data_IF_070666350043
#
_entry.id   IF_070666350043
#
_cell.length_a   1.000
_cell.length_b   1.000
_cell.length_c   1.000
_cell.angle_alpha   90.00
_cell.angle_beta   90.00
_cell.angle_gamma   90.00
#
_symmetry.space_group_name_H-M   'P 1'
#
loop_
_entity.id
_entity.type
_entity.pdbx_description
1 polymer ?
#
# COMPACT_ATOMS: atom_id res chain seq x y z
N UNK A 1 -10.76 56.21 22.75
CA UNK A 1 -9.77 55.58 23.66
C UNK A 1 -9.59 54.92 23.05
N UNK A 2 -8.03 54.57 22.78
CA UNK A 2 -7.84 53.04 21.96
C UNK A 2 -7.59 52.05 23.46
N UNK A 3 -7.99 50.54 22.99
CA UNK A 3 -7.89 49.75 23.21
C UNK A 3 -7.18 48.57 22.80
N UNK A 4 -5.84 47.73 23.09
CA UNK A 4 -5.12 47.11 22.40
C UNK A 4 -5.29 45.88 22.20
N UNK A 5 -5.50 45.32 20.59
CA UNK A 5 -5.62 44.06 20.54
C UNK A 5 -4.17 43.00 20.77
N UNK A 6 -4.03 42.03 21.79
CA UNK A 6 -3.31 41.00 22.29
C UNK A 6 -3.21 39.79 20.87
N UNK A 7 -2.01 39.60 20.58
CA UNK A 7 -1.75 38.49 19.71
C UNK A 7 -1.68 37.55 20.30
N UNK A 8 -3.10 36.60 19.70
CA UNK A 8 -3.52 35.32 20.47
C UNK A 8 -2.51 34.52 19.24
N UNK A 9 -1.18 34.26 19.30
CA UNK A 9 -0.06 33.43 18.85
C UNK A 9 0.10 32.28 19.99
N UNK A 10 -0.59 31.24 19.89
CA UNK A 10 -0.56 30.28 21.12
C UNK A 10 -1.50 29.42 20.53
N UNK A 11 -1.67 28.47 19.94
CA UNK A 11 -1.07 26.96 20.19
C UNK A 11 -1.00 26.83 18.63
N UNK A 12 -0.15 26.50 18.26
CA UNK A 12 0.60 25.80 17.06
C UNK A 12 2.04 25.35 17.04
N UNK A 13 2.78 25.71 17.96
CA UNK A 13 3.88 25.60 18.64
C UNK A 13 4.06 24.51 19.35
N UNK A 14 3.02 23.75 19.63
CA UNK A 14 3.02 22.60 20.85
C UNK A 14 3.11 21.06 19.83
N UNK A 15 2.60 20.87 18.76
CA UNK A 15 2.67 19.30 17.87
C UNK A 15 4.19 19.44 17.18
N UNK A 16 5.22 20.46 17.23
CA UNK A 16 6.69 20.06 16.28
C UNK A 16 7.43 19.41 17.40
N UNK A 17 7.27 19.07 18.80
CA UNK A 17 8.15 18.58 18.89
C UNK A 17 7.94 16.83 19.86
N UNK A 18 7.61 15.98 19.19
CA UNK A 18 7.78 14.16 19.30
C UNK A 18 8.19 14.08 17.64
N UNK A 19 9.63 13.65 17.31
CA UNK A 19 10.19 12.68 16.24
C UNK A 19 10.32 11.87 16.96
N UNK A 20 9.66 10.65 16.89
CA UNK A 20 9.93 9.19 16.85
C UNK A 20 10.33 8.96 15.13
N UNK A 21 10.88 8.25 15.01
CA UNK A 21 11.36 7.40 13.57
C UNK A 21 9.69 6.59 13.39
N UNK A 22 9.44 6.68 12.16
CA UNK A 22 7.70 6.27 12.16
C UNK A 22 8.65 5.27 10.38
N UNK A 23 7.54 4.29 10.34
CA UNK A 23 7.51 3.11 9.23
C UNK A 23 6.05 3.06 8.71
N UNK A 24 6.44 2.91 7.27
CA UNK A 24 5.21 3.19 6.56
C UNK A 24 4.32 1.99 6.07
N UNK A 25 3.38 2.13 4.70
CA UNK A 25 2.44 1.56 4.48
C UNK A 25 2.22 0.38 3.26
N UNK A 26 1.13 -0.53 3.32
CA UNK A 26 0.23 -1.55 2.81
C UNK A 26 1.46 -1.97 1.43
N UNK A 27 1.92 -0.66 0.22
CA UNK A 27 2.66 -1.12 -0.59
C UNK A 27 3.93 -1.32 -0.81
N UNK A 28 4.46 -1.39 0.76
CA UNK A 28 6.02 -1.10 1.57
C UNK A 28 6.55 -2.15 1.96
N UNK A 29 5.70 -2.76 1.95
CA UNK A 29 6.33 -4.45 3.11
C UNK A 29 6.40 -5.13 2.08
N UNK A 30 7.08 -5.80 0.70
CA UNK A 30 7.51 -6.42 -0.23
C UNK A 30 7.85 -5.90 -1.56
N UNK A 31 9.04 -6.46 -1.26
CA UNK A 31 9.78 -6.28 -3.13
C UNK A 31 8.00 -6.28 -3.82
N UNK A 32 7.97 -5.74 -5.05
CA UNK A 32 6.78 -6.16 -5.71
C UNK A 32 7.24 -6.23 -7.00
N UNK A 33 6.63 -6.99 -7.87
CA UNK A 33 7.32 -7.04 -9.64
C UNK A 33 6.03 -6.77 -10.65
N UNK A 34 6.35 -5.59 -10.62
CA UNK A 34 5.03 -4.89 -11.42
C UNK A 34 4.32 -5.73 -12.79
N UNK A 35 6.18 -7.04 -13.30
CA UNK A 35 4.87 -7.83 -14.16
C UNK A 35 5.10 -9.21 -14.36
N UNK A 36 4.87 -9.70 -12.72
CA UNK A 36 4.66 -10.58 -12.03
C UNK A 36 3.08 -11.01 -12.50
N UNK A 37 2.90 -12.18 -12.44
CA UNK A 37 1.66 -12.70 -13.08
C UNK A 37 0.49 -12.52 -11.69
N UNK A 38 -0.80 -12.07 -11.86
CA UNK A 38 -1.71 -12.02 -11.24
C UNK A 38 -2.29 -13.47 -11.05
N UNK A 39 -2.91 -13.51 -9.53
CA UNK A 39 -3.03 -14.87 -9.54
C UNK A 39 -4.32 -15.14 -10.51
N UNK A 40 -5.21 -16.41 -10.82
CA UNK A 40 -6.48 -16.90 -11.90
C UNK A 40 -7.51 -15.70 -10.85
N UNK A 41 -8.58 -15.12 -11.82
CA UNK A 41 -9.37 -14.53 -11.04
C UNK A 41 -10.33 -15.33 -10.89
N UNK A 42 -10.52 -16.61 -11.00
CA UNK A 42 -11.33 -17.80 -10.57
C UNK A 42 -10.97 -18.32 -8.70
N UNK A 43 -9.59 -17.78 -8.26
CA UNK A 43 -9.56 -18.11 -7.14
C UNK A 43 -10.08 -17.05 -6.33
N UNK A 44 -10.58 -15.40 -6.39
CA UNK A 44 -11.10 -14.41 -6.17
C UNK A 44 -12.83 -15.36 -6.19
N UNK A 45 -12.92 -15.12 -7.51
CA UNK A 45 -14.34 -15.92 -7.55
C UNK A 45 -14.65 -17.40 -7.02
N UNK A 46 -14.29 -17.91 -6.36
CA UNK A 46 -14.28 -19.15 -5.66
C UNK A 46 -14.02 -18.70 -4.07
N UNK A 47 -13.24 -17.70 -3.45
CA UNK A 47 -13.54 -17.41 -2.19
C UNK A 47 -14.94 -17.36 -1.64
N UNK A 48 -15.25 -17.94 -0.40
CA UNK A 48 -16.64 -17.91 -0.04
C UNK A 48 -16.53 -16.30 1.32
N UNK A 49 -15.00 -15.74 1.39
CA UNK A 49 -15.06 -14.39 2.19
C UNK A 49 -15.31 -13.52 1.27
N UNK A 50 -14.84 -13.23 -0.50
CA UNK A 50 -15.14 -12.34 -0.92
C UNK A 50 -16.58 -12.17 -1.18
N UNK A 51 -17.27 -13.32 -1.28
CA UNK A 51 -18.45 -13.38 -1.48
C UNK A 51 -19.69 -12.83 -0.76
N UNK A 52 -19.06 -13.30 0.64
CA UNK A 52 -19.87 -12.78 2.29
C UNK A 52 -19.77 -11.35 2.09
N UNK A 53 -18.69 -11.00 2.07
CA UNK A 53 -18.32 -9.23 2.05
C UNK A 53 -19.12 -8.39 0.96
N UNK A 54 -19.28 -9.39 -0.33
CA UNK A 54 -19.91 -8.85 -1.10
C UNK A 54 -21.32 -8.57 -0.50
N UNK A 55 -22.14 -9.91 0.06
CA UNK A 55 -23.00 -10.07 0.36
C UNK A 55 -23.74 -8.67 1.48
N UNK A 56 -22.37 -8.53 2.53
CA UNK A 56 -22.83 -7.71 3.63
C UNK A 56 -22.24 -6.33 3.09
N UNK A 57 -21.55 -5.78 1.96
CA UNK A 57 -22.19 -4.91 1.85
C UNK A 57 -23.02 -4.32 0.80
N UNK A 58 -23.67 -5.17 0.18
CA UNK A 58 -24.79 -5.21 -0.80
C UNK A 58 -26.14 -4.61 0.09
N UNK A 59 -26.29 -5.27 1.62
CA UNK A 59 -27.25 -5.41 2.52
C UNK A 59 -26.95 -3.85 2.96
N UNK A 60 -25.87 -3.37 3.17
CA UNK A 60 -25.95 -2.21 3.74
C UNK A 60 -26.11 -0.86 2.67
N UNK A 61 -25.92 -1.44 1.68
CA UNK A 61 -26.23 -0.19 0.49
C UNK A 61 -27.97 -0.47 -0.05
N UNK A 62 -27.94 -1.12 -0.36
CA UNK A 62 -29.26 -1.26 -0.20
C UNK A 62 -30.43 -0.91 1.04
N UNK A 63 -30.24 -0.92 2.48
CA UNK A 63 -30.56 -0.40 3.35
C UNK A 63 -30.63 0.70 3.29
N UNK A 64 -29.28 1.37 2.91
CA UNK A 64 -29.53 2.69 2.83
C UNK A 64 -29.84 3.61 1.81
N UNK A 65 -30.27 2.61 1.14
CA UNK A 65 -31.01 3.41 -0.14
C UNK A 65 -32.39 3.37 -0.10
N UNK A 66 -32.61 1.81 0.71
CA UNK A 66 -34.08 2.32 1.23
C UNK A 66 -34.34 3.39 2.46
N UNK A 67 -33.70 3.67 2.98
CA UNK A 67 -33.64 4.76 4.30
C UNK A 67 -33.31 6.17 3.39
N UNK A 68 -32.36 6.02 2.45
CA UNK A 68 -32.35 7.87 1.25
C UNK A 68 -34.06 8.13 0.88
N UNK A 69 -34.91 7.11 0.66
CA UNK A 69 -35.89 7.40 0.23
C UNK A 69 -37.45 7.63 1.06
N UNK A 70 -36.95 7.38 2.39
CA UNK A 70 -37.97 8.16 3.28
C UNK A 70 -37.57 9.46 3.67
N UNK A 71 -38.44 10.29 4.72
CA UNK A 71 -38.31 11.50 5.67
C UNK A 71 -37.28 11.57 6.27
N UNK A 72 -36.84 10.11 6.62
CA UNK A 72 -35.54 9.84 7.53
C UNK A 72 -34.11 10.31 7.03
N UNK A 73 -34.11 9.71 5.74
CA UNK A 73 -32.80 9.81 4.73
C UNK A 73 -32.51 11.40 4.27
N UNK A 74 -33.86 12.39 4.51
CA UNK A 74 -33.88 13.94 3.97
C UNK A 74 -33.11 14.38 5.30
N UNK A 75 -33.91 13.61 6.45
CA UNK A 75 -33.36 14.65 8.05
C UNK A 75 -31.89 14.44 7.96
N UNK A 76 -31.24 12.78 7.88
CA UNK A 76 -29.93 13.14 7.90
C UNK A 76 -28.92 13.54 6.62
N UNK A 77 -29.79 13.60 5.32
CA UNK A 77 -28.70 14.50 4.54
C UNK A 77 -28.82 15.85 4.69
N UNK A 78 -30.21 16.79 5.25
CA UNK A 78 -29.73 17.92 6.05
C UNK A 78 -29.10 18.30 7.07
N UNK A 79 -28.92 16.98 8.23
CA UNK A 79 -27.87 16.92 9.20
C UNK A 79 -26.15 17.05 8.78
N UNK A 80 -26.01 16.79 7.93
CA UNK A 80 -24.98 16.37 7.11
C UNK A 80 -24.73 17.78 6.55
N UNK A 81 -25.85 18.12 5.63
CA UNK A 81 -25.04 19.92 5.14
C UNK A 81 -25.12 21.05 6.20
N UNK A 82 -25.65 20.98 7.31
CA UNK A 82 -25.53 21.37 8.13
C UNK A 82 -24.40 21.32 9.02
N UNK A 83 -24.03 20.36 8.81
CA UNK A 83 -22.30 19.71 9.63
C UNK A 83 -21.41 20.51 8.86
N UNK A 84 -21.40 20.37 7.06
CA UNK A 84 -20.73 20.56 6.15
C UNK A 84 -20.65 21.74 5.05
N UNK A 85 -21.57 22.55 5.84
CA UNK A 85 -21.70 23.67 5.30
C UNK A 85 -20.82 25.17 5.43
N UNK A 86 -20.37 25.12 6.59
CA UNK A 86 -18.53 25.91 6.94
C UNK A 86 -17.72 25.58 5.80
N UNK A 87 -17.54 24.51 5.89
CA UNK A 87 -16.45 23.81 4.80
C UNK A 87 -16.78 24.03 3.27
N UNK A 88 -17.83 23.85 2.72
CA UNK A 88 -18.34 23.68 1.16
C UNK A 88 -18.23 25.19 1.35
N UNK A 89 -18.72 26.18 1.72
CA UNK A 89 -18.21 27.72 1.36
C UNK A 89 -17.21 27.68 1.05
N UNK A 90 -16.17 27.11 1.28
CA UNK A 90 -14.61 27.32 1.16
C UNK A 90 -13.92 26.10 0.94
N UNK A 91 -14.98 25.29 0.37
CA UNK A 91 -14.04 23.78 0.05
C UNK A 91 -13.12 24.14 -1.39
N UNK A 92 -13.58 25.04 -2.28
CA UNK A 92 -12.23 25.57 -3.34
C UNK A 92 -10.92 25.67 -2.48
N UNK A 93 -10.74 26.98 -1.67
CA UNK A 93 -10.33 27.46 -0.99
C UNK A 93 -9.30 25.85 -0.45
N UNK A 94 -9.87 25.39 0.33
CA UNK A 94 -9.81 24.17 1.20
C UNK A 94 -9.21 23.18 0.71
N UNK A 95 -9.22 22.78 -0.46
CA UNK A 95 -8.93 21.60 -1.71
C UNK A 95 -7.30 22.32 -2.15
N UNK A 96 -7.54 23.81 -2.49
CA UNK A 96 -6.35 24.34 -3.36
C UNK A 96 -5.67 24.48 -2.43
N UNK A 97 -5.64 24.77 -0.75
CA UNK A 97 -4.62 24.67 0.20
C UNK A 97 -3.81 23.08 0.48
N UNK A 98 -4.64 22.36 0.52
CA UNK A 98 -3.95 20.84 0.91
C UNK A 98 -3.12 20.48 -0.35
N UNK A 99 -3.98 20.42 -1.54
CA UNK A 99 -2.95 20.54 -2.92
C UNK A 99 -1.84 21.45 -2.80
N UNK A 100 -1.75 23.00 -2.63
CA UNK A 100 -0.73 23.70 -2.33
C UNK A 100 0.61 22.64 -1.01
N UNK A 101 -0.14 22.51 0.14
CA UNK A 101 0.76 21.68 1.25
C UNK A 101 1.27 20.50 0.86
N UNK A 102 0.81 19.69 0.01
CA UNK A 102 0.60 18.38 -0.65
C UNK A 102 2.14 18.06 -1.61
N UNK A 103 2.02 19.70 -2.24
CA UNK A 103 3.44 19.76 -2.94
C UNK A 103 4.61 20.15 -2.67
N UNK A 104 4.33 21.07 -1.28
CA UNK A 104 5.66 21.46 -0.59
C UNK A 104 6.11 20.35 0.69
N UNK A 105 4.83 19.63 0.56
CA UNK A 105 5.06 18.03 1.61
C UNK A 105 5.98 17.76 0.69
N UNK A 106 5.89 17.30 0.05
CA UNK A 106 6.78 16.02 -1.13
C UNK A 106 7.84 16.46 -2.07
N UNK A 107 8.28 18.22 -1.74
CA UNK A 107 9.29 18.93 -2.02
C UNK A 107 9.92 18.71 -0.70
N UNK A 108 9.62 18.98 0.09
CA UNK A 108 10.67 18.50 1.31
C UNK A 108 11.24 17.14 1.19
N UNK A 109 9.98 15.83 1.08
CA UNK A 109 10.40 14.30 0.90
C UNK A 109 12.08 14.75 0.03
N UNK A 110 11.60 15.05 -1.07
CA UNK A 110 12.39 14.78 -2.28
C UNK A 110 13.15 13.83 -3.09
N UNK A 111 13.08 14.03 -4.42
CA UNK A 111 13.61 12.99 -4.96
C UNK A 111 12.03 11.87 -5.35
N UNK A 112 10.83 12.40 -5.42
CA UNK A 112 9.69 11.73 -5.79
C UNK A 112 8.69 12.63 -6.84
N UNK A 113 8.05 12.33 -7.99
CA UNK A 113 7.19 13.00 -8.84
C UNK A 113 6.00 13.69 -8.30
N UNK A 114 4.87 12.60 -7.67
CA UNK A 114 3.75 12.80 -7.28
C UNK A 114 3.27 12.38 -5.74
N UNK A 115 4.30 11.12 -5.48
CA UNK A 115 3.89 10.59 -3.79
C UNK A 115 5.57 9.68 -3.44
N UNK A 116 5.47 9.43 -2.62
CA UNK A 116 6.48 8.71 -1.99
C UNK A 116 6.83 7.73 -2.98
N UNK A 117 6.19 6.57 -3.52
CA UNK A 117 6.49 5.74 -4.34
C UNK A 117 6.95 6.03 -5.40
N UNK A 118 6.35 7.21 -6.39
CA UNK A 118 7.09 7.27 -7.77
C UNK A 118 8.23 8.31 -7.08
N UNK A 119 9.34 7.73 -6.91
CA UNK A 119 11.17 8.03 -7.05
C UNK A 119 11.42 8.66 -8.10
N UNK A 120 12.57 9.83 -8.86
CA UNK A 120 12.96 10.09 -9.30
C UNK A 120 14.50 10.62 -9.04
N UNK A 121 15.90 9.85 -9.58
CA UNK A 121 16.66 11.46 -9.25
C UNK A 121 16.77 12.47 -10.07
N UNK A 122 15.85 12.97 -10.83
CA UNK A 122 15.59 14.42 -11.02
C UNK A 122 15.64 15.23 -10.11
N UNK A 123 16.79 16.00 -9.55
CA UNK A 123 16.70 16.79 -8.39
C UNK A 123 15.52 18.22 -8.99
N UNK A 124 15.31 18.55 -10.60
CA UNK A 124 14.15 19.96 -10.69
C UNK A 124 13.28 19.19 -10.46
N UNK A 125 12.77 18.33 -10.80
CA UNK A 125 11.38 18.05 -10.33
C UNK A 125 10.74 19.02 -9.04
N UNK A 126 11.77 18.72 -8.01
CA UNK A 126 11.35 18.73 -6.72
C UNK A 126 10.93 20.78 -6.86
N UNK A 127 11.83 21.36 -7.75
CA UNK A 127 11.72 22.58 -7.67
C UNK A 127 10.51 23.21 -8.63
N UNK A 128 9.81 21.84 -9.89
CA UNK A 128 8.82 22.32 -10.28
C UNK A 128 7.34 21.93 -8.87
N UNK A 129 7.47 21.54 -8.36
CA UNK A 129 6.58 20.89 -7.34
C UNK A 129 6.19 22.18 -6.28
N UNK A 130 7.22 22.86 -6.14
CA UNK A 130 7.22 24.18 -5.42
C UNK A 130 6.56 25.30 -6.39
N UNK A 131 7.11 25.25 -7.36
CA UNK A 131 6.43 25.98 -8.51
C UNK A 131 4.72 25.87 -8.78
N UNK A 132 4.09 24.59 -8.72
CA UNK A 132 2.63 23.64 -8.63
C UNK A 132 2.28 24.60 -7.37
N UNK A 133 3.07 24.56 -6.29
CA UNK A 133 2.31 25.04 -5.35
C UNK A 133 1.92 26.57 -5.26
N UNK A 134 3.01 27.36 -5.46
CA UNK A 134 2.80 28.71 -5.67
C UNK A 134 1.79 29.07 -6.67
N UNK A 135 1.58 28.46 -7.77
CA UNK A 135 1.05 28.37 -9.09
C UNK A 135 -0.49 28.26 -8.30
N UNK A 136 -1.28 27.28 -7.27
CA UNK A 136 -2.53 27.02 -7.41
C UNK A 136 -3.25 28.09 -6.91
N UNK A 137 -2.92 29.14 -5.94
CA UNK A 137 -3.64 29.96 -4.95
C UNK A 137 -4.28 31.43 -6.49
N UNK A 138 -3.91 31.26 -7.94
CA UNK A 138 -4.17 32.66 -8.77
C UNK A 138 -4.83 31.64 -9.71
N UNK A 139 -6.45 32.27 -10.26
CA UNK A 139 -7.06 31.44 -11.51
C UNK A 139 -5.91 31.42 -12.58
N UNK A 140 -5.28 32.41 -12.58
CA UNK A 140 -4.43 32.73 -13.72
C UNK A 140 -3.04 31.70 -13.89
N UNK A 141 -2.42 31.58 -12.87
CA UNK A 141 -1.15 30.72 -12.70
C UNK A 141 -1.75 29.01 -12.44
N UNK A 142 -3.08 28.48 -11.79
CA UNK A 142 -3.51 27.64 -11.61
C UNK A 142 -3.39 26.36 -12.51
N UNK A 143 -3.68 27.12 -14.14
CA UNK A 143 -3.56 26.38 -15.16
C UNK A 143 -2.44 25.80 -15.68
N UNK A 144 -1.53 26.63 -15.28
CA UNK A 144 0.20 26.16 -15.51
C UNK A 144 0.69 24.90 -14.42
N UNK A 145 0.29 25.06 -13.05
CA UNK A 145 0.19 23.93 -11.58
C UNK A 145 -0.40 23.14 -12.35
N UNK A 146 -1.47 23.07 -12.68
CA UNK A 146 -3.02 21.37 -13.90
C UNK A 146 -1.32 20.82 -14.32
N UNK A 147 -0.98 21.66 -15.87
CA UNK A 147 -0.08 21.06 -16.84
C UNK A 147 0.97 20.40 -16.47
N UNK A 148 1.57 21.41 -15.34
CA UNK A 148 2.87 20.90 -14.58
C UNK A 148 2.44 19.32 -13.73
N UNK A 149 1.10 19.14 -13.31
CA UNK A 149 0.87 18.00 -12.33
C UNK A 149 1.19 16.88 -13.44
N UNK A 150 0.33 17.29 -14.49
CA UNK A 150 0.26 15.96 -15.89
C UNK A 150 1.88 16.18 -16.40
N UNK A 151 2.27 17.42 -16.28
CA UNK A 151 3.60 16.58 -16.54
C UNK A 151 4.47 16.11 -15.91
N UNK A 152 4.28 15.85 -14.43
CA UNK A 152 5.14 15.17 -13.35
C UNK A 152 4.71 13.23 -13.38
N UNK A 153 3.06 13.51 -13.94
CA UNK A 153 2.33 12.26 -14.25
C UNK A 153 3.06 11.56 -15.12
N UNK A 154 3.04 12.59 -16.55
CA UNK A 154 3.88 11.70 -17.84
C UNK A 154 4.95 11.46 -17.71
N UNK A 155 5.93 11.75 -17.04
CA UNK A 155 7.11 11.56 -16.40
C UNK A 155 7.78 10.58 -16.02
N UNK A 156 6.78 10.45 -14.89
CA UNK A 156 6.38 9.07 -14.13
C UNK A 156 6.36 7.73 -15.46
N UNK A 157 5.64 8.30 -16.24
CA UNK A 157 5.59 7.23 -17.08
C UNK A 157 6.74 6.41 -17.50
N UNK A 158 7.85 7.27 -17.74
CA UNK A 158 9.22 6.65 -18.32
C UNK A 158 9.82 5.95 -17.30
N UNK A 159 9.58 5.89 -16.28
CA UNK A 159 10.63 5.15 -15.15
C UNK A 159 9.67 4.05 -14.18
N UNK A 160 8.21 4.27 -14.55
CA UNK A 160 7.07 3.49 -14.27
C UNK A 160 6.20 3.19 -14.78
N UNK A 161 5.61 1.84 -15.77
CA UNK A 161 4.75 1.33 -15.71
C UNK A 161 3.29 2.13 -16.19
N UNK A 162 2.75 2.05 -17.28
CA UNK A 162 1.21 2.57 -17.21
C UNK A 162 0.25 2.14 -16.60
N UNK A 163 0.52 0.95 -15.87
CA UNK A 163 -0.19 -0.22 -14.86
C UNK A 163 -0.16 0.22 -13.89
N UNK A 164 1.16 0.75 -13.50
CA UNK A 164 1.12 1.16 -12.10
C UNK A 164 0.86 2.64 -11.67
N UNK A 165 0.91 3.41 -12.84
CA UNK A 165 0.64 5.12 -13.18
C UNK A 165 -1.20 5.39 -12.71
N UNK A 166 -1.96 4.05 -12.93
CA UNK A 166 -3.47 3.72 -12.54
C UNK A 166 -3.63 4.23 -10.91
N UNK A 167 -3.20 3.34 -10.61
CA UNK A 167 -3.59 3.89 -8.82
C UNK A 167 -3.13 5.19 -8.30
N UNK A 168 -2.11 6.15 -9.12
CA UNK A 168 -2.03 7.35 -9.09
C UNK A 168 -2.76 8.36 -9.86
N UNK A 169 -3.91 7.90 -10.62
CA UNK A 169 -5.08 8.50 -11.39
C UNK A 169 -5.48 9.99 -10.63
N UNK A 170 -6.04 9.44 -9.37
CA UNK A 170 -6.19 10.37 -8.34
C UNK A 170 -5.36 11.74 -8.01
N UNK A 171 -4.74 11.33 -8.20
CA UNK A 171 -2.76 12.46 -7.78
C UNK A 171 -3.01 12.96 -8.52
N UNK A 172 -2.45 12.56 -9.88
CA UNK A 172 -1.93 13.43 -10.99
C UNK A 172 -3.56 14.01 -12.07
N UNK A 173 -3.93 12.72 -12.71
CA UNK A 173 -5.02 13.21 -13.67
C UNK A 173 -5.86 13.93 -13.26
N UNK A 174 -7.15 13.49 -11.50
CA UNK A 174 -8.13 14.08 -11.15
C UNK A 174 -7.97 15.69 -10.68
N UNK A 175 -6.59 15.68 -9.96
CA UNK A 175 -6.18 17.12 -9.38
C UNK A 175 -6.01 18.28 -10.72
N UNK A 176 -5.38 17.64 -11.69
CA UNK A 176 -5.08 18.57 -12.86
C UNK A 176 -6.49 18.79 -13.53
N UNK A 177 -7.64 17.74 -13.33
CA UNK A 177 -8.89 18.02 -14.02
C UNK A 177 -9.33 19.27 -12.99
N UNK A 178 -9.44 18.87 -12.01
CA UNK A 178 -10.17 19.47 -11.16
C UNK A 178 -9.34 21.43 -10.82
N UNK A 179 -7.98 21.43 -10.86
CA UNK A 179 -7.68 23.05 -11.62
C UNK A 179 -8.04 23.50 -12.59
N UNK A 180 -8.01 22.70 -13.99
CA UNK A 180 -8.59 23.56 -15.32
C UNK A 180 -10.45 23.43 -15.07
N UNK A 181 -10.82 22.55 -14.05
CA UNK A 181 -12.35 23.05 -14.32
C UNK A 181 -12.50 24.22 -13.44
N UNK A 182 -12.06 24.76 -11.80
CA UNK A 182 -12.06 25.42 -11.21
C UNK A 182 -11.32 26.69 -11.81
N UNK A 183 -10.28 26.68 -12.66
CA UNK A 183 -9.85 27.77 -13.40
C UNK A 183 -11.03 28.39 -14.90
N UNK A 184 -11.85 27.54 -15.06
CA UNK A 184 -12.84 27.46 -15.60
C UNK A 184 -13.81 28.94 -15.61
N UNK A 185 -13.80 29.79 -16.56
CA UNK A 185 -15.14 31.03 -16.48
C UNK A 185 -16.67 30.37 -16.88
N UNK A 186 -16.31 29.06 -16.97
CA UNK A 186 -17.57 28.45 -18.35
C UNK A 186 -18.63 27.96 -16.89
N UNK A 187 -19.58 28.62 -15.98
CA UNK A 187 -20.22 27.84 -15.15
C UNK A 187 -20.85 26.65 -15.28
N UNK A 188 -20.98 25.95 -16.44
CA UNK A 188 -21.55 24.62 -17.12
C UNK A 188 -20.01 23.68 -16.97
N UNK A 189 -18.95 23.81 -17.23
CA UNK A 189 -17.70 23.45 -16.61
C UNK A 189 -17.20 23.38 -15.42
N UNK A 190 -17.36 24.46 -14.37
CA UNK A 190 -16.96 24.73 -13.16
C UNK A 190 -17.64 23.65 -12.27
N UNK A 191 -19.45 23.25 -12.69
CA UNK A 191 -20.16 22.60 -11.94
C UNK A 191 -19.12 20.78 -11.47
N UNK A 192 -19.02 20.45 -12.81
CA UNK A 192 -17.87 19.32 -12.35
C UNK A 192 -16.58 18.95 -11.83
N UNK A 193 -16.19 19.74 -11.43
CA UNK A 193 -14.93 20.46 -10.67
C UNK A 193 -13.79 19.01 -9.58
N UNK A 194 -15.82 18.86 -8.79
CA UNK A 194 -15.40 18.05 -7.96
C UNK A 194 -16.04 16.54 -8.11
N UNK A 195 -16.49 16.81 -9.02
CA UNK A 195 -17.14 15.41 -10.09
C UNK A 195 -16.05 14.59 -10.58
N UNK A 196 -15.04 15.43 -10.85
CA UNK A 196 -13.63 15.13 -11.33
C UNK A 196 -13.07 14.42 -10.18
N UNK A 197 -12.95 14.86 -9.29
CA UNK A 197 -12.15 14.49 -8.12
C UNK A 197 -12.40 13.17 -7.68
N UNK A 198 -13.86 12.98 -7.75
CA UNK A 198 -14.49 12.26 -7.07
C UNK A 198 -14.41 10.79 -8.08
N UNK A 199 -14.41 10.92 -9.33
CA UNK A 199 -14.10 9.78 -10.20
C UNK A 199 -12.52 8.99 -10.24
N UNK A 200 -11.84 10.62 -9.91
CA UNK A 200 -10.48 10.16 -9.72
C UNK A 200 -9.89 9.28 -8.32
N UNK A 201 -10.68 9.31 -7.59
CA UNK A 201 -10.47 8.92 -6.20
C UNK A 201 -11.20 7.35 -6.11
N UNK A 202 -12.50 7.65 -6.59
CA UNK A 202 -13.51 6.13 -7.04
C UNK A 202 -12.67 4.99 -7.82
N UNK A 203 -12.40 5.67 -8.82
CA UNK A 203 -11.38 4.45 -9.79
C UNK A 203 -10.12 4.23 -9.26
N UNK A 204 -9.33 5.28 -8.55
CA UNK A 204 -8.05 5.00 -7.93
C UNK A 204 -8.01 3.54 -6.58
N UNK A 205 -9.23 3.87 -5.87
CA UNK A 205 -9.39 2.74 -4.90
C UNK A 205 -9.64 1.69 -5.47
N UNK A 206 -10.61 1.91 -6.46
CA UNK A 206 -11.16 0.46 -7.36
C UNK A 206 -10.43 -0.39 -7.88
N UNK A 207 -9.57 0.31 -8.43
CA UNK A 207 -8.43 -0.19 -9.21
C UNK A 207 -7.16 -0.76 -8.22
N UNK A 208 -6.77 -0.26 -7.31
CA UNK A 208 -5.69 -0.53 -5.86
C UNK A 208 -6.52 -1.50 -5.09
N UNK A 209 -7.87 -1.77 -4.85
CA UNK A 209 -8.16 -2.85 -4.38
C UNK A 209 -8.12 -4.19 -4.99
N UNK A 210 -7.42 -4.33 -6.02
CA UNK A 210 -7.56 -5.15 -6.94
C UNK A 210 -6.11 -5.91 -6.51
N UNK A 211 -5.59 -5.22 -6.09
CA UNK A 211 -4.34 -5.86 -5.69
C UNK A 211 -4.41 -7.17 -4.93
N UNK A 212 -5.14 -6.81 -3.76
CA UNK A 212 -5.48 -7.52 -2.67
C UNK A 212 -6.28 -9.05 -3.18
N UNK A 213 -7.15 -9.23 -4.37
CA UNK A 213 -7.38 -10.40 -5.34
C UNK A 213 -6.38 -10.83 -6.04
N UNK A 214 -5.30 -10.11 -6.88
CA UNK A 214 -4.31 -10.85 -7.77
C UNK A 214 -2.79 -10.70 -6.78
N UNK A 215 -2.52 -10.29 -5.74
CA UNK A 215 -1.34 -10.35 -4.84
C UNK A 215 -2.15 -10.78 -3.57
N UNK A 216 -2.22 -11.58 -3.30
CA UNK A 216 -2.75 -11.51 -1.44
C UNK A 216 -1.40 -11.34 -0.66
N UNK A 217 -0.89 -12.38 -1.11
CA UNK A 217 1.08 -12.57 -0.55
C UNK A 217 1.46 -11.19 -0.23
N UNK A 218 1.93 -9.85 -1.23
CA UNK A 218 2.26 -8.91 -1.07
C UNK A 218 1.83 -8.18 0.45
N UNK A 219 0.70 -8.88 1.05
CA UNK A 219 0.00 -8.21 2.31
C UNK A 219 0.72 -9.19 3.13
N UNK A 220 0.86 -10.07 3.29
CA UNK A 220 1.32 -11.13 3.91
C UNK A 220 2.56 -10.71 5.09
N UNK A 221 3.45 -10.17 4.71
CA UNK A 221 4.52 -9.29 5.89
C UNK A 221 3.78 -7.90 6.75
N UNK A 222 3.13 -7.43 5.96
CA UNK A 222 2.35 -6.47 7.34
C UNK A 222 1.33 -7.00 7.61
N UNK A 223 0.52 -8.07 7.62
CA UNK A 223 -0.31 -8.81 8.53
C UNK A 223 0.41 -9.48 9.58
N UNK A 224 1.43 -10.04 9.67
CA UNK A 224 2.56 -10.49 10.55
C UNK A 224 3.38 -9.32 11.13
N UNK A 225 3.67 -8.21 10.92
CA UNK A 225 4.49 -7.33 11.45
C UNK A 225 3.09 -6.52 12.22
N UNK A 226 1.99 -6.30 11.57
CA UNK A 226 1.55 -5.26 12.17
C UNK A 226 -0.44 -6.27 12.72
N UNK A 227 -0.28 -7.22 13.71
CA UNK A 227 -1.55 -8.09 13.54
C UNK A 227 -2.60 -7.75 14.15
N UNK A 228 -2.69 -6.47 14.65
CA UNK A 228 -3.67 -5.66 15.55
C UNK A 228 -4.71 -5.14 13.98
N UNK A 229 -4.16 -5.02 13.06
CA UNK A 229 -4.83 -4.38 12.02
C UNK A 229 -5.91 -5.42 11.36
N UNK A 230 -5.76 -6.94 11.41
CA UNK A 230 -6.48 -7.92 11.17
C UNK A 230 -7.92 -8.08 12.07
N UNK A 231 -7.97 -7.40 13.11
CA UNK A 231 -8.88 -7.19 14.39
C UNK A 231 -9.09 -8.81 14.80
N UNK A 232 -8.00 -9.15 14.62
CA UNK A 232 -8.11 -10.65 15.61
C UNK A 232 -8.37 -11.83 14.15
N UNK A 233 -8.95 -11.40 13.14
CA UNK A 233 -9.14 -12.39 12.25
C UNK A 233 -8.44 -12.73 11.35
N UNK A 234 -7.98 -14.04 10.54
CA UNK A 234 -7.32 -14.69 10.07
C UNK A 234 -6.81 -13.92 9.02
N UNK A 235 -5.55 -14.35 8.17
CA UNK A 235 -5.72 -13.67 6.88
C UNK A 235 -6.28 -13.65 5.87
N UNK A 236 -6.22 -14.77 5.78
CA UNK A 236 -7.24 -15.52 4.29
C UNK A 236 -8.89 -15.22 4.30
N UNK A 237 -9.33 -14.38 5.69
CA UNK A 237 -10.27 -14.10 5.90
C UNK A 237 -10.20 -12.31 5.58
N UNK A 238 -9.58 -11.99 6.36
CA UNK A 238 -9.21 -10.61 6.54
C UNK A 238 -8.78 -9.88 4.68
N UNK A 239 -7.92 -10.20 4.38
CA UNK A 239 -7.34 -9.72 3.04
C UNK A 239 -8.18 -9.53 1.75
N UNK A 240 -9.54 -10.56 1.74
CA UNK A 240 -10.05 -10.45 0.69
C UNK A 240 -11.66 -9.62 1.26
N UNK A 241 -11.79 -9.95 2.53
CA UNK A 241 -12.76 -8.67 3.03
C UNK A 241 -12.55 -7.36 2.31
N UNK A 242 -11.05 -6.84 3.62
CA UNK A 242 -10.54 -5.60 3.04
C UNK A 242 -10.34 -5.38 1.26
N UNK A 243 -10.26 -6.33 0.49
CA UNK A 243 -10.61 -5.47 -0.87
C UNK A 243 -11.74 -5.54 -1.24
N UNK A 244 -12.71 -6.23 -0.63
CA UNK A 244 -14.34 -6.10 -1.45
C UNK A 244 -14.61 -4.40 -0.56
N UNK A 245 -14.17 -4.19 0.74
CA UNK A 245 -14.51 -3.07 1.55
C UNK A 245 -13.89 -1.92 0.86
N UNK A 246 -12.98 -2.15 0.69
CA UNK A 246 -12.05 -0.89 -0.39
C UNK A 246 -12.57 -0.27 -1.78
N UNK A 247 -12.85 -1.89 -2.26
CA UNK A 247 -13.18 -1.47 -4.11
C UNK A 247 -14.56 -1.00 -3.81
N UNK A 248 -15.76 -1.42 -2.60
CA UNK A 248 -17.02 -1.06 -2.60
C UNK A 248 -17.40 0.29 -2.06
N UNK A 249 -16.59 0.44 -1.38
CA UNK A 249 -16.43 1.79 -0.72
C UNK A 249 -16.13 3.17 -1.77
N UNK A 250 -15.17 2.50 -3.07
CA UNK A 250 -14.66 3.92 -3.67
C UNK A 250 -16.13 3.29 -4.85
N UNK A 251 -16.59 2.40 -5.26
CA UNK A 251 -17.80 2.35 -5.88
C UNK A 251 -18.95 3.12 -5.24
N UNK A 252 -19.07 2.99 -3.58
CA UNK A 252 -20.19 4.09 -3.21
C UNK A 252 -20.17 5.67 -3.32
N UNK A 253 -18.80 5.91 -3.49
CA UNK A 253 -18.24 7.13 -3.38
C UNK A 253 -19.22 7.95 -4.95
N UNK A 254 -19.47 7.14 -6.17
CA UNK A 254 -20.05 7.18 -7.37
C UNK A 254 -21.83 7.00 -7.13
N UNK A 255 -21.85 6.90 -6.35
CA UNK A 255 -23.48 6.22 -6.11
C UNK A 255 -24.34 7.06 -5.81
N UNK A 256 -25.60 7.05 -4.85
CA UNK A 256 -26.42 7.72 -4.37
C UNK A 256 -26.08 9.01 -3.06
N UNK A 257 -26.80 10.12 -2.99
CA UNK A 257 -25.78 11.10 -1.93
C UNK A 257 -25.69 11.06 -0.75
N UNK A 258 -26.44 10.16 -0.03
CA UNK A 258 -26.29 8.80 1.07
C UNK A 258 -25.23 8.13 1.58
N UNK A 259 -25.40 7.39 0.13
CA UNK A 259 -24.50 6.10 -0.10
C UNK A 259 -23.17 6.85 -0.51
N UNK A 260 -23.03 7.45 -0.81
CA UNK A 260 -21.62 8.28 -0.90
C UNK A 260 -21.19 9.27 -0.43
N UNK A 261 -21.90 9.97 0.66
CA UNK A 261 -21.11 10.59 2.10
C UNK A 261 -21.07 9.47 3.18
N UNK A 262 -21.62 8.12 3.15
CA UNK A 262 -21.60 7.24 4.23
C UNK A 262 -19.87 6.60 3.93
N UNK A 263 -20.32 6.13 2.68
CA UNK A 263 -18.77 5.73 1.88
C UNK A 263 -17.24 6.62 2.13
N UNK A 264 -17.72 7.76 2.32
CA UNK A 264 -16.75 9.13 2.73
C UNK A 264 -16.32 9.00 3.95
N UNK A 265 -17.21 8.92 4.65
CA UNK A 265 -16.98 8.87 6.36
C UNK A 265 -16.27 7.47 6.90
N UNK A 266 -16.89 6.93 6.21
CA UNK A 266 -16.30 5.31 6.24
C UNK A 266 -14.61 5.26 5.81
N UNK A 267 -14.17 5.85 4.50
CA UNK A 267 -12.96 5.53 3.68
C UNK A 267 -12.35 6.51 4.81
N UNK A 268 -12.82 7.92 5.09
CA UNK A 268 -11.95 8.88 6.09
C UNK A 268 -11.88 8.32 7.68
N UNK A 269 -12.54 6.88 8.34
CA UNK A 269 -11.96 6.68 9.49
C UNK A 269 -11.18 5.84 9.17
N UNK A 270 -11.27 4.67 8.40
CA UNK A 270 -10.11 4.31 7.91
C UNK A 270 -8.67 4.46 7.67
N UNK A 271 -8.68 5.25 6.96
CA UNK A 271 -7.20 5.89 6.33
C UNK A 271 -6.68 6.79 7.33
N UNK A 272 -7.76 7.88 8.16
CA UNK A 272 -7.19 8.37 9.78
C UNK A 272 -6.72 6.88 10.74
N UNK A 273 -7.45 6.16 10.57
CA UNK A 273 -7.29 5.16 11.61
C UNK A 273 -5.85 4.63 10.96
N UNK A 274 -5.41 4.57 9.51
CA UNK A 274 -4.41 4.04 8.97
C UNK A 274 -3.07 4.67 9.60
N UNK A 275 -3.14 6.16 9.55
CA UNK A 275 -2.27 7.44 9.97
C UNK A 275 -1.26 7.14 11.41
N UNK A 276 -2.35 6.15 12.25
CA UNK A 276 -1.44 6.05 13.80
C UNK A 276 -0.33 4.92 13.52
N UNK A 277 -0.36 3.83 13.04
CA UNK A 277 0.37 2.77 13.03
C UNK A 277 2.38 3.20 11.72
N UNK A 278 1.20 3.67 10.85
CA UNK A 278 2.05 4.12 9.80
C UNK A 278 3.11 5.54 9.57
N UNK A 279 2.60 6.22 10.57
CA UNK A 279 2.88 7.72 10.53
C UNK A 279 3.16 8.79 9.67
N UNK A 280 4.33 9.56 9.78
CA UNK A 280 4.27 10.98 8.70
C UNK A 280 3.91 10.56 7.32
N UNK A 281 4.70 9.44 6.62
CA UNK A 281 4.98 8.81 5.34
C UNK A 281 3.41 8.28 4.49
N UNK A 282 2.96 8.24 5.81
CA UNK A 282 1.52 7.42 5.50
C UNK A 282 0.65 8.47 5.14
N UNK A 283 0.99 9.85 6.10
CA UNK A 283 -0.22 10.86 6.13
C UNK A 283 0.43 11.79 4.69
N UNK A 284 1.63 11.81 4.63
CA UNK A 284 1.93 12.70 3.17
C UNK A 284 1.32 11.78 2.32
N UNK A 285 0.96 10.76 1.96
CA UNK A 285 0.65 10.08 0.84
C UNK A 285 -0.85 10.02 0.71
N UNK A 286 -1.20 9.41 1.83
CA UNK A 286 -2.50 9.80 1.47
C UNK A 286 -3.47 11.67 2.13
N UNK A 287 -2.56 12.40 2.28
CA UNK A 287 -2.83 13.61 2.98
C UNK A 287 -4.35 14.29 1.61
N UNK A 288 -3.79 14.12 0.33
CA UNK A 288 -4.69 14.26 -0.64
C UNK A 288 -5.96 13.21 -0.90
N UNK A 289 -5.58 12.28 -0.72
CA UNK A 289 -7.10 11.60 -1.19
C UNK A 289 -7.71 11.38 -0.07
N UNK A 290 -7.23 11.96 1.24
CA UNK A 290 -8.45 12.00 2.86
C UNK A 290 -8.88 13.09 2.48
N UNK A 291 -8.25 14.61 1.93
CA UNK A 291 -9.06 15.62 1.44
C UNK A 291 -9.44 15.82 0.51
N UNK A 292 -9.75 15.14 -0.17
CA UNK A 292 -10.58 14.61 -1.49
C UNK A 292 -11.64 13.92 -1.27
N UNK A 293 -11.86 12.57 0.36
CA UNK A 293 -12.99 11.83 0.71
C UNK A 293 -13.49 13.12 1.44
N UNK A 294 -13.02 14.21 2.25
CA UNK A 294 -13.81 14.76 3.00
C UNK A 294 -14.56 16.20 2.35
N UNK A 295 -14.30 16.35 0.92
CA UNK A 295 -14.54 17.28 -0.13
C UNK A 295 -15.72 16.72 -0.86
N UNK A 296 -16.06 15.19 -1.06
CA UNK A 296 -17.16 14.43 -1.59
C UNK A 296 -18.25 14.29 0.01
N UNK A 297 -17.36 13.76 1.48
CA UNK A 297 -18.47 14.26 2.11
C UNK A 297 -18.90 15.70 2.31
N UNK A 298 -18.57 16.87 1.93
CA UNK A 298 -18.99 17.73 2.07
C UNK A 298 -19.84 18.41 1.20
N UNK A 299 -19.82 17.70 0.01
CA UNK A 299 -20.81 18.18 -1.45
C UNK A 299 -22.42 17.71 -1.10
N UNK A 300 -22.75 18.79 -0.90
CA UNK A 300 -24.59 19.02 -0.98
C UNK A 300 -25.07 18.96 -2.09
N UNK A 301 -24.56 17.88 -2.90
CA UNK A 301 -25.27 18.23 -4.37
C UNK A 301 -26.01 16.67 -4.19
N UNK A 302 -27.51 16.89 -4.66
CA UNK A 302 -28.44 15.82 -4.69
C UNK A 302 -28.40 15.29 -6.12
N UNK A 303 -28.29 16.40 -7.49
CA UNK A 303 -28.36 15.72 -8.62
C UNK A 303 -27.45 14.83 -8.89
N UNK A 304 -27.13 13.99 -9.89
CA UNK A 304 -26.97 12.97 -10.09
C UNK A 304 -26.24 12.90 -11.96
N UNK A 305 -25.33 13.92 -12.22
CA UNK A 305 -24.76 14.30 -13.54
C UNK A 305 -24.87 12.84 -14.83
N UNK A 306 -24.01 11.93 -14.08
CA UNK A 306 -23.24 10.61 -14.92
C UNK A 306 -24.63 9.44 -14.43
N UNK A 307 -24.89 9.15 -15.64
CA UNK A 307 -26.33 8.27 -15.64
C UNK A 307 -27.38 7.80 -14.29
N UNK A 308 -28.07 9.31 -14.28
CA UNK A 308 -29.15 8.98 -12.96
C UNK A 308 -30.39 8.46 -12.85
N UNK A 309 -30.23 7.89 -14.22
CA UNK A 309 -31.72 7.18 -14.67
C UNK A 309 -31.42 5.30 -14.12
N UNK A 310 -29.72 5.01 -14.38
CA UNK A 310 -29.31 3.94 -14.15
C UNK A 310 -28.70 3.68 -12.36
N UNK A 311 -29.24 4.75 -11.74
CA UNK A 311 -28.72 4.83 -10.32
C UNK A 311 -30.16 4.94 -9.28
N UNK A 312 -31.15 5.11 -9.72
CA UNK A 312 -32.22 5.95 -9.27
C UNK A 312 -32.89 4.39 -8.74
N UNK A 313 -33.26 3.56 -9.54
CA UNK A 313 -34.14 1.88 -8.97
C UNK A 313 -33.09 1.58 -7.52
N UNK A 314 -33.74 0.67 -7.11
CA UNK A 314 -33.32 -0.07 -5.98
C UNK A 314 -32.40 -1.38 -6.72
N UNK A 315 -32.90 -1.86 -7.36
CA UNK A 315 -32.06 -2.90 -7.92
C UNK A 315 -30.96 -2.56 -8.79
N UNK A 316 -30.69 -1.14 -8.62
CA UNK A 316 -29.00 -0.73 -9.70
C UNK A 316 -28.01 -0.68 -8.75
N UNK A 317 -28.37 -0.86 -7.35
CA UNK A 317 -27.04 -1.14 -6.23
C UNK A 317 -26.27 -2.48 -6.96
N UNK A 318 -27.08 -3.79 -6.90
CA UNK A 318 -26.33 -5.00 -7.35
C UNK A 318 -25.70 -4.65 -8.49
N UNK A 319 -26.52 -4.48 -9.93
CA UNK A 319 -26.17 -4.54 -10.84
C UNK A 319 -25.39 -3.35 -11.51
N UNK A 320 -25.06 -2.08 -10.59
CA UNK A 320 -24.58 -0.60 -10.52
C UNK A 320 -22.90 -1.41 -10.22
N UNK A 321 -22.86 -2.39 -9.16
CA UNK A 321 -21.54 -3.00 -8.38
C UNK A 321 -21.01 -4.28 -9.12
N UNK A 322 -21.90 -4.92 -9.70
CA UNK A 322 -21.56 -6.02 -10.52
C UNK A 322 -20.85 -5.42 -11.73
N UNK A 323 -21.35 -4.53 -12.44
CA UNK A 323 -21.14 -4.03 -13.59
C UNK A 323 -19.33 -3.22 -13.49
N UNK A 324 -20.00 -2.83 -12.50
CA UNK A 324 -17.95 -2.02 -11.71
C UNK A 324 -16.82 -3.16 -11.58
N UNK A 325 -17.57 -4.67 -11.09
CA UNK A 325 -16.46 -5.92 -10.74
C UNK A 325 -16.36 -5.80 -12.13
N UNK A 326 -16.83 -5.97 -13.45
CA UNK A 326 -16.77 -6.60 -14.56
C UNK A 326 -16.08 -5.99 -14.75
N UNK A 327 -16.33 -4.51 -15.26
CA UNK A 327 -15.42 -3.56 -15.90
C UNK A 327 -13.83 -3.47 -15.44
N UNK A 328 -14.09 -3.26 -14.20
CA UNK A 328 -12.06 -2.99 -13.52
C UNK A 328 -11.72 -3.48 -13.36
N UNK A 329 -12.00 -4.59 -12.54
CA UNK A 329 -11.54 -6.47 -12.53
C UNK A 329 -11.27 -6.56 -14.46
N UNK A 330 -11.98 -6.97 -15.48
CA UNK A 330 -11.59 -7.17 -16.56
C UNK A 330 -10.77 -6.30 -17.19
N UNK A 331 -10.43 -5.09 -16.84
CA UNK A 331 -9.64 -4.00 -17.07
C UNK A 331 -8.59 -4.20 -16.68
N UNK A 332 -8.12 -4.53 -15.47
CA UNK A 332 -6.97 -5.05 -14.53
C UNK A 332 -6.07 -6.29 -15.25
N UNK A 333 -6.60 -7.47 -15.14
CA UNK A 333 -6.23 -8.51 -15.66
C UNK A 333 -6.01 -8.80 -16.90
N UNK A 334 -6.87 -7.99 -18.27
CA UNK A 334 -6.88 -7.67 -19.57
C UNK A 334 -5.53 -6.69 -19.80
N UNK A 335 -5.50 -5.86 -18.94
CA UNK A 335 -4.63 -4.77 -19.32
C UNK A 335 -2.96 -5.40 -19.08
N UNK A 336 -3.07 -6.15 -17.68
CA UNK A 336 -1.70 -7.00 -17.23
C UNK A 336 -1.21 -7.70 -18.71
N UNK A 337 -2.59 -8.72 -19.14
CA UNK A 337 -2.12 -9.73 -19.61
C UNK A 337 -1.53 -8.92 -21.02
N UNK A 338 -2.28 -7.68 -21.43
CA UNK A 338 -1.72 -7.24 -22.77
C UNK A 338 -0.40 -6.51 -22.55
N UNK A 339 -0.10 -5.91 -21.42
CA UNK A 339 1.13 -5.70 -21.40
C UNK A 339 2.33 -6.55 -21.38
N UNK A 340 2.39 -7.51 -20.33
CA UNK A 340 3.27 -8.29 -19.89
C UNK A 340 2.88 -9.93 -20.19
N UNK A 341 1.93 -10.19 -20.68
CA UNK A 341 1.31 -11.57 -21.29
C UNK A 341 0.92 -12.38 -20.28
N UNK A 342 0.90 -13.70 -20.61
CA UNK A 342 0.19 -14.92 -19.60
C UNK A 342 1.22 -14.98 -18.07
N UNK A 343 2.35 -15.55 -18.77
CA UNK A 343 3.33 -15.75 -17.79
C UNK A 343 3.58 -14.41 -16.93
N UNK A 344 3.21 -13.36 -17.12
CA UNK A 344 4.00 -12.37 -16.95
C UNK A 344 5.52 -11.73 -17.22
N UNK A 345 6.23 -10.95 -16.94
CA UNK A 345 7.59 -10.15 -17.45
C UNK A 345 8.21 -10.09 -16.23
N UNK A 346 8.67 -11.68 -16.04
CA UNK A 346 9.81 -10.77 -15.00
C UNK A 346 11.02 -11.59 -15.24
N UNK A 347 11.53 -10.00 -16.23
CA UNK A 347 13.43 -9.98 -16.21
C UNK A 347 14.25 -10.12 -15.11
N UNK A 348 14.75 -11.23 -15.49
CA UNK A 348 16.34 -11.59 -14.23
C UNK A 348 16.94 -10.55 -13.99
N UNK A 349 16.99 -9.33 -15.33
CA UNK A 349 17.85 -8.60 -14.79
C UNK A 349 16.79 -7.19 -14.14
N UNK A 350 15.66 -7.16 -14.32
CA UNK A 350 14.63 -6.65 -13.57
C UNK A 350 14.80 -6.28 -12.26
N UNK A 351 15.38 -4.73 -12.35
CA UNK A 351 15.48 -3.91 -10.55
C UNK A 351 14.57 -4.81 -9.64
N UNK A 352 14.08 -5.27 -8.79
CA UNK A 352 13.57 -5.00 -7.87
C UNK A 352 13.22 -3.63 -7.14
N UNK A 353 12.19 -3.53 -7.68
CA UNK A 353 11.59 -1.58 -7.73
C UNK A 353 10.71 -2.10 -6.54
N UNK A 354 11.71 -1.73 -5.36
CA UNK A 354 11.38 -1.24 -4.11
C UNK A 354 10.78 0.61 -4.01
N UNK A 355 9.88 0.74 -3.82
CA UNK A 355 9.54 2.03 -3.58
C UNK A 355 10.09 3.14 -2.72
N UNK A 356 11.16 2.46 -2.10
CA UNK A 356 12.21 3.34 -1.17
C UNK A 356 13.95 2.96 -1.34
N UNK A 357 14.58 3.95 -1.56
CA UNK A 357 16.11 4.02 -1.43
C UNK A 357 16.20 3.52 0.04
N UNK A 358 17.37 2.53 0.41
CA UNK A 358 17.63 2.24 1.56
C UNK A 358 17.49 3.36 2.75
N UNK A 359 16.90 2.85 3.62
CA UNK A 359 16.73 4.04 4.87
C UNK A 359 17.86 3.56 5.66
N UNK A 360 18.58 4.61 5.97
CA UNK A 360 19.87 4.29 6.81
C UNK A 360 19.17 3.91 8.32
N UNK A 361 17.86 4.58 8.59
CA UNK A 361 17.45 4.31 9.99
C UNK A 361 16.63 3.11 10.08
N UNK A 362 16.09 2.49 8.99
CA UNK A 362 15.82 1.52 9.25
C UNK A 362 15.40 0.45 7.75
N UNK A 363 16.54 -0.19 7.66
CA UNK A 363 16.45 -0.96 6.37
C UNK A 363 15.62 -2.30 6.09
N UNK A 364 14.80 -1.96 5.59
CA UNK A 364 14.13 -2.88 4.89
C UNK A 364 14.95 -4.25 4.05
N UNK A 365 15.85 -5.48 4.40
CA UNK A 365 16.49 -5.77 3.63
C UNK A 365 17.75 -5.18 2.56
N UNK A 366 18.52 -5.30 2.98
CA UNK A 366 19.81 -5.41 2.93
C UNK A 366 20.23 -5.04 1.40
N UNK A 367 20.26 -3.47 1.19
CA UNK A 367 21.44 -3.30 -0.12
C UNK A 367 22.65 -2.60 0.22
N UNK A 368 23.49 -3.94 0.61
CA UNK A 368 24.94 -3.78 1.11
C UNK A 368 25.61 -2.68 0.11
N UNK A 369 25.95 -2.02 0.76
CA UNK A 369 27.02 -0.77 -0.09
C UNK A 369 27.99 -1.34 -0.30
N UNK A 370 28.58 -1.91 -1.85
CA UNK A 370 29.84 -2.56 -1.98
C UNK A 370 30.67 -1.57 -1.73
N UNK A 371 31.23 -1.69 -0.62
CA UNK A 371 32.62 -1.33 -0.16
C UNK A 371 33.74 -2.26 -1.18
N UNK A 372 34.39 -2.16 -2.09
CA UNK A 372 35.20 -2.98 -2.79
C UNK A 372 36.05 -4.10 -1.90
N UNK A 373 35.22 -5.43 -1.69
CA UNK A 373 35.93 -6.22 -1.26
C UNK A 373 37.36 -6.52 -1.54
N UNK A 374 38.05 -6.61 -0.71
CA UNK A 374 39.17 -7.51 -1.02
C UNK A 374 39.08 -8.82 -1.69
N UNK A 375 40.02 -8.81 -2.82
CA UNK A 375 39.62 -10.04 -3.67
C UNK A 375 39.99 -11.27 -3.13
N UNK A 376 41.01 -11.12 -2.75
CA UNK A 376 41.96 -12.23 -1.60
C UNK A 376 40.62 -12.84 -0.18
N UNK A 377 39.81 -12.03 0.40
CA UNK A 377 39.09 -12.40 1.36
C UNK A 377 37.71 -12.60 0.94
N UNK A 378 37.06 -12.67 -0.55
CA UNK A 378 36.01 -12.50 -0.90
C UNK A 378 36.26 -14.38 -1.51
N UNK A 379 37.79 -14.38 -2.32
CA UNK A 379 37.82 -16.17 -1.99
C UNK A 379 38.37 -16.88 -1.04
N UNK A 380 38.47 -16.94 -0.12
CA UNK A 380 38.34 -17.39 1.40
C UNK A 380 37.11 -17.17 1.59
N UNK A 381 36.28 -16.45 1.73
CA UNK A 381 35.02 -16.49 2.14
C UNK A 381 34.18 -17.56 1.46
N UNK A 382 34.56 -17.60 -0.03
CA UNK A 382 34.05 -18.49 -0.80
C UNK A 382 34.18 -19.89 -0.65
N UNK A 383 35.70 -20.08 -0.49
CA UNK A 383 35.85 -21.30 0.10
C UNK A 383 35.49 -22.02 1.08
N UNK A 384 35.31 -21.15 2.65
CA UNK A 384 34.98 -21.39 3.23
C UNK A 384 33.57 -21.19 3.11
N UNK A 385 32.66 -21.03 2.56
CA UNK A 385 31.50 -21.31 2.63
C UNK A 385 30.47 -22.73 1.77
N UNK A 386 32.17 -23.14 0.20
CA UNK A 386 31.31 -24.29 0.00
C UNK A 386 31.74 -25.34 0.64
N UNK A 387 33.23 -25.60 1.83
CA UNK A 387 33.62 -26.44 2.70
C UNK A 387 32.21 -26.68 3.50
N UNK A 388 31.37 -25.44 4.49
CA UNK A 388 30.47 -26.01 5.56
C UNK A 388 29.09 -26.70 4.27
N UNK A 389 29.17 -26.45 3.32
CA UNK A 389 27.97 -26.93 2.72
C UNK A 389 28.28 -28.64 2.06
N UNK A 390 30.05 -28.67 1.77
CA UNK A 390 29.85 -30.30 1.95
C UNK A 390 30.15 -30.76 3.46
N UNK A 391 30.45 -30.09 4.45
CA UNK A 391 30.94 -30.96 5.61
C UNK A 391 29.14 -31.41 6.19
N UNK A 392 28.38 -30.43 5.83
CA UNK A 392 26.49 -30.93 6.19
C UNK A 392 26.13 -31.86 5.39
N UNK A 393 26.69 -32.09 3.95
CA UNK A 393 25.76 -32.67 3.19
C UNK A 393 25.94 -34.23 3.04
N UNK A 394 27.13 -34.67 3.75
CA UNK A 394 27.16 -36.23 3.93
C UNK A 394 26.35 -36.95 5.58
N UNK A 395 26.29 -36.25 6.20
CA UNK A 395 25.77 -36.31 7.42
C UNK A 395 23.76 -36.32 7.56
N UNK A 396 23.98 -35.40 6.79
CA UNK A 396 22.45 -34.81 6.34
C UNK A 396 21.64 -35.69 5.49
N UNK A 397 22.22 -36.52 4.85
CA UNK A 397 22.01 -37.43 3.85
C UNK A 397 21.38 -38.35 4.10
N UNK A 398 22.95 -39.07 5.78
CA UNK A 398 22.67 -40.22 6.14
C UNK A 398 21.62 -40.43 7.18
N UNK A 399 21.53 -38.92 7.90
CA UNK A 399 20.45 -39.17 8.75
C UNK A 399 18.77 -38.87 8.11
N UNK A 400 18.67 -38.49 7.04
CA UNK A 400 17.78 -38.47 6.21
C UNK A 400 17.11 -40.01 5.69
N UNK A 401 18.04 -40.86 5.85
CA UNK A 401 17.82 -41.83 4.86
C UNK A 401 17.33 -43.14 6.12
N UNK A 402 17.49 -42.43 7.88
CA UNK A 402 16.93 -43.04 8.68
C UNK A 402 15.05 -43.56 8.46
N UNK A 403 15.17 -45.12 8.70
CA UNK A 403 13.33 -45.78 8.59
C UNK A 403 12.50 -44.85 9.01
N UNK A 404 12.68 -44.48 10.37
CA UNK A 404 11.52 -44.02 11.20
C UNK A 404 11.60 -42.06 10.77
N UNK A 405 10.49 -41.53 10.18
CA UNK A 405 10.19 -40.26 9.40
C UNK A 405 10.73 -39.54 9.91
N UNK A 406 10.20 -39.53 11.90
CA UNK A 406 10.19 -38.25 13.28
C UNK A 406 11.84 -38.40 13.08
N UNK A 407 12.19 -39.41 13.39
CA UNK A 407 13.85 -39.82 13.36
C UNK A 407 14.49 -39.35 11.79
N UNK A 408 14.17 -39.69 11.27
CA UNK A 408 14.47 -38.95 9.97
C UNK A 408 15.02 -37.57 9.89
N UNK A 409 13.69 -36.85 10.50
CA UNK A 409 13.61 -35.18 10.05
C UNK A 409 14.94 -35.17 11.35
N UNK A 410 14.87 -35.39 12.49
CA UNK A 410 15.81 -34.90 13.85
C UNK A 410 17.23 -35.04 13.41
N UNK A 411 17.24 -36.44 13.05
CA UNK A 411 18.61 -36.56 11.90
C UNK A 411 19.48 -36.10 11.55
N UNK A 412 18.70 -35.66 10.11
CA UNK A 412 18.85 -35.15 8.65
C UNK A 412 18.98 -33.63 9.50
N UNK A 413 17.98 -32.66 10.47
CA UNK A 413 17.96 -31.62 10.74
C UNK A 413 19.47 -31.42 11.47
N UNK A 414 19.74 -32.13 12.52
CA UNK A 414 21.06 -31.72 13.59
C UNK A 414 22.04 -31.17 12.53
N UNK A 415 22.52 -31.88 11.58
CA UNK A 415 23.44 -31.27 10.00
C UNK A 415 23.26 -30.46 9.56
N UNK A 416 22.10 -29.77 8.89
CA UNK A 416 21.72 -28.56 8.77
C UNK A 416 21.31 -27.64 9.30
N UNK A 417 21.26 -27.82 10.50
CA UNK A 417 21.48 -26.92 11.58
C UNK A 417 22.92 -26.21 11.66
N UNK A 418 23.90 -27.85 11.94
CA UNK A 418 25.40 -27.02 12.15
C UNK A 418 26.08 -26.26 10.81
N UNK A 419 25.47 -26.79 9.73
CA UNK A 419 25.79 -26.14 8.38
C UNK A 419 25.32 -24.45 8.73
N UNK A 420 24.38 -24.00 9.22
CA UNK A 420 23.88 -23.00 9.39
C UNK A 420 24.85 -22.16 10.32
N UNK A 421 25.06 -22.65 11.14
CA UNK A 421 25.75 -22.18 12.25
C UNK A 421 27.84 -22.45 11.53
N UNK A 422 27.47 -23.34 10.80
CA UNK A 422 29.22 -22.70 10.24
C UNK A 422 29.68 -21.92 9.31
N UNK A 423 28.54 -21.70 8.50
CA UNK A 423 27.89 -20.12 7.48
C UNK A 423 28.02 -19.06 8.52
N UNK A 424 27.40 -19.44 9.36
CA UNK A 424 26.76 -17.95 10.57
C UNK A 424 28.55 -17.53 10.59
N UNK A 425 29.52 -18.76 11.28
CA UNK A 425 30.65 -18.02 11.37
C UNK A 425 31.68 -17.46 10.57
N UNK A 426 31.39 -18.01 9.05
CA UNK A 426 32.16 -17.79 7.72
C UNK A 426 31.91 -16.07 8.00
N UNK A 427 30.36 -15.80 7.98
CA UNK A 427 29.85 -14.73 7.92
C UNK A 427 30.58 -13.37 9.06
N UNK A 428 30.81 -14.19 10.65
CA UNK A 428 31.74 -13.55 11.35
C UNK A 428 33.07 -13.68 10.83
N UNK A 429 33.60 -14.29 10.47
CA UNK A 429 35.18 -14.15 9.64
C UNK A 429 35.08 -12.96 8.70
N UNK A 430 34.68 -13.12 7.67
CA UNK A 430 34.93 -12.72 6.54
C UNK A 430 33.97 -11.33 6.35
N UNK A 431 32.84 -11.67 7.00
CA UNK A 431 31.96 -10.08 6.65
C UNK A 431 32.03 -9.09 7.53
N UNK A 432 31.38 -7.56 7.05
CA UNK A 432 31.74 -6.35 7.43
C UNK A 432 30.65 -5.92 7.95
N UNK A 433 29.72 -6.31 7.84
CA UNK A 433 28.26 -5.78 7.72
C UNK A 433 27.74 -5.97 9.24
N UNK A 434 27.08 -4.62 9.85
CA UNK A 434 26.84 -5.14 11.37
C UNK A 434 25.53 -5.63 11.56
N UNK A 435 24.82 -5.63 10.40
CA UNK A 435 23.82 -6.58 10.29
C UNK A 435 23.37 -7.66 10.56
N UNK A 436 24.01 -8.39 9.15
CA UNK A 436 24.76 -9.41 8.83
C UNK A 436 25.02 -10.34 10.00
N UNK A 437 26.08 -9.82 10.78
CA UNK A 437 26.95 -9.88 11.67
C UNK A 437 25.95 -10.69 13.15
N UNK A 438 25.12 -9.42 13.53
CA UNK A 438 23.96 -9.62 14.36
C UNK A 438 22.94 -10.64 14.25
N UNK A 439 22.42 -10.90 13.17
CA UNK A 439 21.63 -12.14 12.49
C UNK A 439 22.47 -13.38 12.94
N UNK A 440 24.07 -13.70 12.23
CA UNK A 440 24.36 -14.66 12.24
C UNK A 440 24.61 -15.03 13.72
N UNK A 441 25.11 -13.97 14.56
CA UNK A 441 24.75 -14.35 16.29
C UNK A 441 23.43 -15.19 16.36
N UNK A 442 22.36 -14.20 16.42
CA UNK A 442 21.04 -14.92 15.93
C UNK A 442 20.63 -16.53 15.57
N UNK A 443 21.37 -16.29 14.64
CA UNK A 443 21.40 -17.99 13.97
C UNK A 443 22.19 -18.80 14.79
N UNK A 444 23.23 -18.49 15.16
CA UNK A 444 24.12 -19.17 15.88
C UNK A 444 23.59 -19.83 17.45
N UNK A 445 22.50 -18.78 18.23
CA UNK A 445 22.42 -19.24 19.16
C UNK A 445 20.75 -20.16 19.06
N UNK A 446 20.56 -19.48 18.30
CA UNK A 446 18.56 -20.50 18.19
C UNK A 446 19.19 -22.14 17.39
N UNK A 447 20.11 -22.07 16.70
CA UNK A 447 20.53 -23.01 15.83
C UNK A 447 21.02 -24.04 16.67
N UNK A 448 21.91 -23.10 17.96
CA UNK A 448 22.78 -24.45 18.77
C UNK A 448 21.60 -24.84 19.98
N UNK A 449 20.42 -24.45 20.21
CA UNK A 449 19.32 -24.36 21.13
C UNK A 449 18.29 -25.15 20.84
N UNK A 450 17.96 -25.53 18.98
CA UNK A 450 17.58 -26.61 18.34
C UNK A 450 18.17 -27.84 18.15
N UNK A 451 19.51 -27.69 18.04
CA UNK A 451 20.48 -28.71 18.42
C UNK A 451 20.35 -29.81 19.63
N UNK A 452 20.45 -28.99 20.80
CA UNK A 452 20.12 -29.50 21.74
C UNK A 452 18.79 -29.89 22.11
N UNK A 453 17.61 -29.67 21.56
CA UNK A 453 16.48 -30.24 21.49
C UNK A 453 16.57 -31.52 21.10
N UNK A 454 16.90 -31.48 19.88
CA UNK A 454 16.68 -32.61 18.64
C UNK A 454 17.71 -33.78 19.57
N UNK A 455 19.03 -33.17 19.93
CA UNK A 455 19.70 -34.43 20.79
C UNK A 455 18.84 -34.87 21.98
N UNK A 456 18.51 -33.93 22.73
CA UNK A 456 17.50 -34.75 23.80
C UNK A 456 16.59 -35.56 23.66
N UNK A 457 15.85 -35.25 22.59
CA UNK A 457 14.55 -35.69 21.90
C UNK A 457 15.15 -37.60 21.48
N UNK A 458 16.40 -37.36 20.77
CA UNK A 458 16.77 -38.55 20.07
C UNK A 458 17.35 -39.92 21.55
N UNK A 459 17.71 -38.72 22.55
CA UNK A 459 18.36 -39.80 23.83
C UNK A 459 16.89 -40.08 24.41
N UNK A 460 16.31 -39.18 24.79
CA UNK A 460 14.86 -39.84 25.06
C UNK A 460 13.84 -41.24 24.75
N UNK A 461 14.51 -41.63 23.31
CA UNK A 461 14.31 -42.50 22.23
C UNK A 461 15.09 -43.50 22.06
N UNK A 462 16.03 -43.45 22.92
CA UNK A 462 17.11 -44.46 22.55
C UNK A 462 17.65 -44.35 21.29
N UNK A 463 17.66 -43.52 20.43
CA UNK A 463 18.19 -43.28 19.17
C UNK A 463 19.70 -42.63 18.90
N UNK A 464 20.45 -43.44 18.51
CA UNK A 464 21.67 -43.14 18.47
C UNK A 464 22.40 -42.16 16.96
N UNK A 465 22.91 -41.29 16.60
CA UNK A 465 23.45 -40.81 15.54
C UNK A 465 24.34 -42.08 14.85
N UNK A 466 24.25 -42.62 13.81
CA UNK A 466 25.24 -43.37 12.89
C UNK A 466 24.61 -45.04 13.12
N UNK A 467 24.21 -45.60 14.11
CA UNK A 467 23.31 -46.42 14.38
C UNK A 467 22.68 -47.60 12.86
N UNK A 468 22.26 -46.44 11.82
CA UNK A 468 21.30 -46.94 10.66
C UNK A 468 22.59 -47.69 9.48
N UNK A 469 23.29 -47.85 9.94
CA UNK A 469 24.65 -48.46 9.04
C UNK A 469 24.81 -50.08 9.25
N UNK A 470 24.23 -50.47 10.51
CA UNK A 470 24.08 -51.61 9.89
C UNK A 470 22.71 -52.30 10.25
N UNK A 471 21.47 -52.80 9.23
CA UNK A 471 20.80 -53.78 8.98
C UNK A 471 20.40 -53.97 7.04
#
# INVERSE_FOLDING_TARGET
MRAPLAPALAPVAALAAMTTPAEAHVKWFAPYIVGAAPRPISDTLTNSWFWLAIALVLFFFVATRLVERTPAGEIVLKGFDKVSNPLWLRLDDFVRCVIGAFFVAIFAVGGVYLTPDLQTPAEWVSWLQLLIAFGIFSRRTQIFSAAGIILLWVLALRDYDVFHLLDYLALGVAVAGYLVLDASKNPEWRKHRFEVLRWGVAIALMWSSLEKFAYPEWFYPLVIEKPFLTFGMPRDVFIPMAGVAEFTMGFGLLWTPLIRRLSAVALFIIFNAAVYPFGRIDLVGHALIMAIIVAIFADPTREMHFLPKLKLPLQAVPAGLAAALVIIAGSYWGLHLMIYGPEGRVTLDGEQMATHRPNAENPHTGMVTMVPADPDKVAAAKTAYEATMADMHGPMMDGMAYPDPDAAFVLGMIPHHQGAIDMANVVLQYGQDAETRALAQHIIADQELEIRQMNAWLTARGITPGAAASH
#
